data_IF_020311113879
#
_entry.id   IF_020311113879
#
_cell.length_a   1.000
_cell.length_b   1.000
_cell.length_c   1.000
_cell.angle_alpha   90.00
_cell.angle_beta   90.00
_cell.angle_gamma   90.00
#
_symmetry.space_group_name_H-M   'P 1'
#
loop_
_entity.id
_entity.type
_entity.pdbx_description
1 polymer ?
#
# COMPACT_ATOMS: atom_id res chain seq x y z
N UNK A 1 37.58 -5.46 -8.08
CA UNK A 1 36.44 -4.09 -8.53
C UNK A 1 35.57 -5.53 -9.39
N UNK A 2 34.27 -5.48 -9.18
CA UNK A 2 33.23 -5.92 -9.70
C UNK A 2 32.19 -5.32 -9.97
N UNK A 3 31.76 -5.02 -11.22
CA UNK A 3 30.65 -4.28 -11.81
C UNK A 3 29.42 -4.65 -10.84
N UNK A 4 28.70 -3.04 -10.09
CA UNK A 4 27.34 -3.10 -9.63
C UNK A 4 26.43 -3.48 -11.35
N UNK A 5 25.97 -4.21 -11.44
CA UNK A 5 25.37 -4.46 -12.25
C UNK A 5 23.47 -3.67 -11.70
N UNK A 6 23.29 -2.41 -12.24
CA UNK A 6 22.04 -2.03 -13.46
C UNK A 6 20.79 -2.61 -13.56
N UNK A 7 20.17 -1.43 -12.81
CA UNK A 7 18.52 -1.62 -13.40
C UNK A 7 17.41 -2.56 -13.16
N UNK A 8 16.91 -2.08 -11.90
CA UNK A 8 15.75 -2.86 -11.67
C UNK A 8 14.35 -1.70 -12.39
N UNK A 9 13.78 -2.77 -13.54
CA UNK A 9 12.76 -2.36 -13.93
C UNK A 9 12.02 -1.75 -12.96
N UNK A 10 11.52 0.00 -13.18
CA UNK A 10 10.96 0.61 -12.39
C UNK A 10 9.42 0.25 -12.68
N UNK A 11 9.06 -0.64 -11.68
CA UNK A 11 7.23 -0.62 -11.02
C UNK A 11 6.82 -0.14 -10.50
N UNK A 12 6.02 1.09 -10.75
CA UNK A 12 5.51 1.97 -10.08
C UNK A 12 5.85 2.13 -8.63
N UNK A 13 7.04 3.39 -8.54
CA UNK A 13 7.04 4.08 -7.15
C UNK A 13 6.13 4.84 -6.40
N UNK A 14 5.91 4.27 -5.47
CA UNK A 14 5.16 5.39 -4.33
C UNK A 14 5.26 6.15 -3.84
N UNK A 15 5.17 7.16 -3.42
CA UNK A 15 6.06 8.07 -2.38
C UNK A 15 6.74 7.78 -1.24
N UNK A 16 8.17 7.38 -0.88
CA UNK A 16 8.57 7.87 0.30
C UNK A 16 8.29 9.34 1.02
N UNK A 17 8.05 9.41 2.08
CA UNK A 17 7.57 10.88 3.01
C UNK A 17 8.35 11.07 3.57
N UNK A 18 8.39 12.25 4.14
CA UNK A 18 9.01 12.22 5.97
C UNK A 18 7.88 13.18 6.68
N UNK A 19 7.55 12.86 7.95
CA UNK A 19 6.74 12.83 8.67
C UNK A 19 6.84 13.12 10.01
N UNK A 20 6.49 14.70 10.44
CA UNK A 20 6.88 15.20 11.49
C UNK A 20 5.45 14.11 12.59
N UNK A 21 5.94 12.98 13.55
CA UNK A 21 5.19 12.63 14.34
C UNK A 21 5.32 12.64 16.17
N UNK A 22 4.15 12.84 16.88
CA UNK A 22 4.49 12.48 18.12
C UNK A 22 4.21 11.12 18.60
N UNK A 23 5.58 11.07 19.45
CA UNK A 23 5.60 9.85 20.41
C UNK A 23 4.54 9.84 21.95
N UNK A 24 3.69 8.92 21.98
CA UNK A 24 3.25 8.61 22.98
C UNK A 24 3.49 9.49 24.54
N UNK A 25 4.69 9.47 24.97
CA UNK A 25 5.38 10.25 26.00
C UNK A 25 5.47 12.09 25.64
N UNK A 26 5.04 12.59 24.36
CA UNK A 26 5.08 13.56 23.82
C UNK A 26 6.34 14.22 22.65
N UNK A 27 7.09 13.23 22.83
CA UNK A 27 8.34 13.67 22.06
C UNK A 27 8.35 13.68 20.39
N UNK A 28 8.58 14.58 20.09
CA UNK A 28 8.66 15.01 18.78
C UNK A 28 9.81 14.01 17.95
N UNK A 29 9.32 13.27 16.78
CA UNK A 29 10.23 12.52 15.98
C UNK A 29 9.59 12.19 14.57
N UNK A 30 10.84 12.56 13.32
CA UNK A 30 10.98 12.79 12.16
C UNK A 30 10.91 10.98 11.87
N UNK A 31 9.65 10.41 11.15
CA UNK A 31 9.87 9.11 10.76
C UNK A 31 9.20 9.53 9.32
N UNK A 32 10.54 8.48 8.42
CA UNK A 32 10.60 8.47 6.94
C UNK A 32 9.63 7.34 6.96
N UNK A 33 8.30 7.57 6.38
CA UNK A 33 7.14 6.71 5.88
C UNK A 33 7.74 5.86 4.59
N UNK A 34 8.19 4.83 4.33
CA UNK A 34 7.70 4.23 3.26
C UNK A 34 6.65 3.40 2.72
N UNK A 35 5.69 3.88 1.60
CA UNK A 35 4.56 3.03 1.24
C UNK A 35 4.69 2.42 0.13
N UNK A 36 3.96 0.70 0.21
CA UNK A 36 4.77 -0.10 -0.70
C UNK A 36 2.72 -0.40 -0.82
N UNK A 37 2.01 -0.12 -2.58
CA UNK A 37 0.85 -0.98 -2.81
C UNK A 37 1.06 -1.91 -3.74
N UNK A 38 0.53 -2.95 -3.81
CA UNK A 38 1.42 -3.94 -4.74
C UNK A 38 -0.32 -4.55 -4.64
N UNK A 39 -0.53 -4.59 -6.32
CA UNK A 39 -1.84 -5.49 -6.98
C UNK A 39 -1.49 -6.64 -7.48
N UNK A 40 -0.48 -7.52 -7.75
CA UNK A 40 -0.43 -8.60 -7.62
C UNK A 40 0.61 -9.19 -6.71
N UNK A 41 0.59 -10.62 -7.30
CA UNK A 41 1.14 -11.45 -6.46
C UNK A 41 2.20 -11.60 -7.20
N UNK A 42 3.73 -11.34 -6.20
CA UNK A 42 5.01 -11.47 -6.28
C UNK A 42 5.87 -11.97 -5.72
N UNK A 43 5.96 -13.21 -5.94
CA UNK A 43 7.47 -14.18 -5.19
C UNK A 43 8.70 -13.65 -4.00
N UNK A 44 8.87 -12.35 -5.36
CA UNK A 44 10.20 -11.92 -4.28
C UNK A 44 10.04 -10.50 -3.97
N UNK A 45 8.28 -10.12 -3.74
CA UNK A 45 7.92 -9.28 -2.95
C UNK A 45 8.92 -8.56 -1.12
N UNK A 46 9.12 -9.83 -0.77
CA UNK A 46 9.47 -9.88 0.56
C UNK A 46 10.94 -9.41 0.84
N UNK A 47 11.96 -9.79 -0.48
CA UNK A 47 12.93 -9.60 -0.58
C UNK A 47 12.59 -8.29 -0.95
N UNK A 48 12.37 -7.57 -1.72
CA UNK A 48 12.09 -5.88 -2.68
C UNK A 48 12.09 -5.00 -1.44
N UNK A 49 10.66 -5.38 -0.48
CA UNK A 49 11.13 -4.80 0.94
C UNK A 49 12.27 -4.71 1.37
N UNK A 50 13.01 -5.60 1.73
CA UNK A 50 14.05 -5.42 2.31
C UNK A 50 15.14 -4.45 1.52
N UNK A 51 15.29 -4.74 0.13
CA UNK A 51 16.15 -3.71 -0.48
C UNK A 51 15.65 -2.33 -0.42
N UNK A 52 14.63 -1.96 -0.35
CA UNK A 52 13.94 -0.48 -0.12
C UNK A 52 14.06 -0.20 1.18
N UNK A 53 13.96 -1.14 1.93
CA UNK A 53 14.64 -0.37 3.18
C UNK A 53 15.83 -0.11 3.49
N UNK A 54 16.81 -0.85 3.31
CA UNK A 54 17.86 -1.11 3.22
C UNK A 54 18.69 0.21 2.19
N UNK A 55 18.09 0.39 1.31
CA UNK A 55 18.47 1.91 0.31
C UNK A 55 17.95 3.22 1.36
N UNK A 56 16.84 3.36 1.57
CA UNK A 56 16.25 4.40 2.78
C UNK A 56 16.99 4.65 4.04
N UNK A 57 17.32 3.50 5.02
CA UNK A 57 17.78 3.34 5.53
C UNK A 57 19.28 4.08 5.37
N UNK A 58 20.36 3.46 4.49
CA UNK A 58 21.21 4.35 4.02
C UNK A 58 21.49 5.35 3.21
N UNK A 59 20.54 5.68 3.05
CA UNK A 59 20.60 7.39 2.35
C UNK A 59 20.20 8.35 3.10
N UNK A 60 19.24 7.99 4.23
CA UNK A 60 18.72 8.72 5.35
C UNK A 60 19.48 8.65 6.41
N UNK A 61 19.20 7.75 7.05
CA UNK A 61 19.42 7.66 8.50
C UNK A 61 18.91 7.80 9.54
N UNK A 62 17.20 7.77 9.11
CA UNK A 62 16.35 8.60 10.05
C UNK A 62 15.20 7.48 10.33
N UNK A 63 14.89 7.48 11.68
CA UNK A 63 13.38 6.10 11.94
C UNK A 63 12.86 6.09 10.55
N UNK A 64 12.46 4.74 10.27
CA UNK A 64 12.20 4.19 9.11
C UNK A 64 10.92 3.66 9.33
N UNK A 65 9.79 3.36 9.05
CA UNK A 65 8.66 2.60 8.62
C UNK A 65 8.59 2.00 7.22
N UNK A 66 8.57 0.74 7.05
CA UNK A 66 7.90 0.48 5.33
C UNK A 66 6.61 0.08 5.99
N UNK A 67 5.43 0.06 5.49
CA UNK A 67 4.18 -0.20 5.04
C UNK A 67 3.65 -0.65 3.82
N UNK A 68 2.63 -1.30 3.71
CA UNK A 68 2.69 -2.44 2.50
C UNK A 68 0.72 -2.18 2.70
N UNK A 69 0.45 -2.12 1.33
CA UNK A 69 -0.89 -2.09 0.87
C UNK A 69 -1.17 -3.55 -0.51
N UNK A 70 -1.55 -4.53 0.23
CA UNK A 70 -1.97 -5.65 -0.80
C UNK A 70 -3.03 -5.39 -1.42
N UNK A 71 -3.21 -5.27 -2.60
CA UNK A 71 -4.39 -4.95 -3.65
C UNK A 71 -4.44 -6.04 -4.73
N UNK A 72 -3.77 -7.66 -4.55
CA UNK A 72 -4.21 -8.55 -5.44
C UNK A 72 -5.39 -8.93 -5.07
N UNK A 73 -5.67 -10.27 -6.08
CA UNK A 73 -6.88 -10.94 -5.46
C UNK A 73 -6.40 -12.46 -5.31
N UNK A 74 -5.48 -12.72 -3.99
CA UNK A 74 -5.18 -13.89 -3.47
C UNK A 74 -5.76 -13.72 -2.43
N UNK A 75 -6.34 -14.52 -1.44
CA UNK A 75 -6.71 -13.94 -0.36
C UNK A 75 -5.89 -14.27 1.15
N UNK A 76 -4.86 -15.81 0.43
CA UNK A 76 -4.04 -15.85 1.25
C UNK A 76 -2.65 -15.43 1.10
N UNK A 77 -2.43 -14.90 0.14
CA UNK A 77 -1.20 -14.40 -0.03
C UNK A 77 -0.77 -12.92 0.57
N UNK A 78 0.19 -12.67 1.95
CA UNK A 78 0.24 -12.17 2.82
C UNK A 78 1.56 -11.49 3.50
N UNK A 79 2.53 -11.54 2.91
CA UNK A 79 3.92 -11.38 2.98
C UNK A 79 4.12 -10.32 3.98
N UNK A 80 4.52 -10.59 5.40
CA UNK A 80 4.85 -9.36 6.01
C UNK A 80 5.88 -9.52 6.68
N UNK A 81 7.17 -10.19 6.28
CA UNK A 81 8.54 -9.88 6.79
C UNK A 81 9.45 -10.64 5.50
N UNK A 82 10.41 -10.41 5.60
CA UNK A 82 11.81 -11.33 5.15
C UNK A 82 13.13 -11.32 5.86
N UNK A 83 12.96 -12.80 5.90
CA UNK A 83 13.97 -13.24 6.89
C UNK A 83 15.47 -14.14 5.98
N UNK A 84 16.51 -13.87 6.59
CA UNK A 84 17.94 -15.01 5.89
C UNK A 84 18.94 -14.90 7.37
N UNK A 85 19.05 -16.05 7.09
CA UNK A 85 19.94 -17.13 8.35
C UNK A 85 21.22 -17.40 7.21
N UNK A 86 22.39 -17.12 7.85
CA UNK A 86 23.36 -18.83 7.46
C UNK A 86 24.42 -18.32 8.65
N UNK A 87 24.95 -19.77 8.83
CA UNK A 87 26.11 -19.39 10.07
C UNK A 87 25.95 -19.04 11.13
N UNK A 88 24.75 -18.57 11.52
CA UNK A 88 24.39 -17.58 13.15
C UNK A 88 23.94 -16.32 12.84
N UNK A 89 24.35 -16.23 11.61
CA UNK A 89 24.00 -14.10 11.50
C UNK A 89 22.51 -14.67 10.51
N UNK A 90 21.74 -13.80 11.65
CA UNK A 90 20.33 -13.69 11.39
C UNK A 90 20.27 -12.13 10.60
N UNK A 91 19.05 -11.86 9.92
CA UNK A 91 18.49 -10.46 9.63
C UNK A 91 16.95 -11.40 9.61
N UNK A 92 16.04 -10.53 10.01
CA UNK A 92 14.60 -10.42 10.18
C UNK A 92 14.37 -8.83 10.02
N UNK A 93 13.61 -8.53 8.76
CA UNK A 93 12.68 -7.32 8.29
C UNK A 93 11.17 -7.86 8.77
N UNK A 94 10.66 -7.19 9.11
CA UNK A 94 9.17 -7.30 9.47
C UNK A 94 8.08 -5.89 9.00
N UNK A 95 7.41 -5.96 7.84
CA UNK A 95 6.85 -5.02 8.17
C UNK A 95 5.32 -4.87 8.46
N UNK A 96 4.65 -4.08 8.64
CA UNK A 96 2.81 -3.99 8.53
C UNK A 96 2.45 -4.10 7.36
N UNK A 97 1.43 -4.72 7.10
CA UNK A 97 0.66 -5.13 6.07
C UNK A 97 -1.09 -4.79 6.30
N UNK A 98 -1.80 -4.13 5.08
CA UNK A 98 -3.16 -4.00 5.27
C UNK A 98 -3.43 -4.84 3.44
N UNK A 99 -4.64 -5.56 3.58
CA UNK A 99 -5.41 -6.49 2.43
C UNK A 99 -6.27 -5.28 2.29
N UNK A 100 -6.46 -4.97 0.95
CA UNK A 100 -7.50 -4.67 0.61
C UNK A 100 -8.67 -5.55 0.35
N UNK A 101 -9.25 -6.73 0.11
CA UNK A 101 -9.53 -8.21 0.20
C UNK A 101 -10.64 -8.05 1.61
N UNK A 102 -9.48 -7.48 2.72
CA UNK A 102 -10.54 -8.02 3.90
C UNK A 102 -11.65 -6.79 4.41
N UNK A 103 -11.57 -5.85 3.13
CA UNK A 103 -12.77 -4.80 3.28
C UNK A 103 -13.77 -5.33 2.34
N UNK A 104 -14.43 -6.20 1.63
CA UNK A 104 -15.04 -6.88 1.05
C UNK A 104 -16.67 -6.70 1.06
N UNK A 105 -16.32 -7.56 2.90
CA UNK A 105 -17.43 -7.66 3.15
C UNK A 105 -18.13 -6.14 3.79
N UNK A 106 -17.63 -5.48 4.11
CA UNK A 106 -17.58 -4.03 4.45
C UNK A 106 -18.01 -2.83 3.20
N UNK A 107 -17.76 -3.92 1.92
CA UNK A 107 -18.02 -2.37 0.67
C UNK A 107 -19.80 -2.60 0.25
N UNK A 108 -20.89 -3.35 1.71
CA UNK A 108 -22.00 -2.55 1.77
C UNK A 108 -22.34 -1.34 2.48
N UNK A 109 -21.60 -0.63 2.88
CA UNK A 109 -21.31 0.39 4.32
C UNK A 109 -21.02 1.48 3.53
N UNK A 110 -20.07 1.71 2.76
CA UNK A 110 -19.32 2.76 2.24
C UNK A 110 -20.12 4.31 1.96
N UNK A 111 -21.48 3.84 1.65
CA UNK A 111 -22.12 5.86 1.79
C UNK A 111 -21.91 6.85 3.07
N UNK A 112 -21.90 6.02 4.08
CA UNK A 112 -21.58 6.70 5.11
C UNK A 112 -19.69 7.43 5.41
N UNK A 113 -18.92 6.06 4.88
CA UNK A 113 -17.37 6.53 5.95
C UNK A 113 -16.94 7.81 4.99
N UNK A 114 -16.17 8.96 5.80
CA UNK A 114 -15.99 10.06 5.18
C UNK A 114 -14.13 9.95 4.72
N UNK A 115 -14.03 8.48 5.07
CA UNK A 115 -12.76 8.44 4.52
C UNK A 115 -12.50 8.71 3.13
N UNK A 116 -11.44 9.22 2.29
CA UNK A 116 -11.29 9.51 1.44
C UNK A 116 -11.14 7.77 0.97
N UNK A 117 -10.22 7.08 1.31
CA UNK A 117 -9.55 5.54 1.18
C UNK A 117 -10.53 4.32 0.93
N UNK A 118 -11.78 4.81 1.59
CA UNK A 118 -13.15 4.06 1.62
C UNK A 118 -13.17 3.83 0.23
N UNK A 119 -13.66 4.91 -0.21
CA UNK A 119 -13.79 5.38 -1.65
C UNK A 119 -13.07 4.65 -3.02
N UNK A 120 -11.56 4.94 -2.78
CA UNK A 120 -10.88 3.93 -3.54
C UNK A 120 -10.43 2.40 -3.09
N UNK A 121 -10.24 1.97 -1.91
CA UNK A 121 -10.57 0.87 -1.38
C UNK A 121 -12.39 -0.15 -2.31
N UNK A 122 -13.28 0.83 -2.24
CA UNK A 122 -14.56 0.22 -2.81
C UNK A 122 -14.28 0.48 -4.33
N UNK A 123 -13.28 0.86 -4.71
CA UNK A 123 -13.25 1.45 -7.00
C UNK A 123 -12.82 -0.20 -6.70
N UNK A 124 -11.65 -0.49 -6.76
CA UNK A 124 -10.88 -1.00 -6.07
C UNK A 124 -11.36 -2.58 -6.18
N UNK A 125 -12.22 -2.93 -5.07
CA UNK A 125 -12.49 -4.48 -5.48
C UNK A 125 -14.22 -4.33 -6.32
N UNK A 126 -14.56 -3.02 -6.79
CA UNK A 126 -15.84 -3.41 -7.68
C UNK A 126 -14.97 -3.71 -8.63
N UNK A 127 -13.65 -2.96 -9.23
CA UNK A 127 -12.98 -3.28 -10.33
C UNK A 127 -12.26 -4.54 -10.78
N UNK A 128 -12.22 -5.62 -9.63
CA UNK A 128 -11.33 -7.11 -9.23
C UNK A 128 -12.39 -7.74 -10.05
N UNK A 129 -13.84 -7.59 -8.95
CA UNK A 129 -14.73 -8.44 -8.70
C UNK A 129 -15.43 -8.26 -10.36
N UNK A 130 -15.82 -7.03 -11.27
CA UNK A 130 -16.51 -7.12 -11.93
C UNK A 130 -15.32 -7.36 -13.83
N UNK A 131 -14.06 -8.02 -13.29
CA UNK A 131 -12.94 -8.25 -13.91
C UNK A 131 -13.73 -8.85 -15.67
N UNK A 132 -14.49 -10.30 -15.29
CA UNK A 132 -15.03 -10.76 -16.34
C UNK A 132 -16.16 -10.43 -17.14
N UNK A 133 -17.24 -9.35 -16.59
CA UNK A 133 -18.31 -8.81 -16.45
C UNK A 133 -18.20 -7.11 -17.28
N UNK A 134 -18.02 -6.68 -18.53
CA UNK A 134 -18.40 -5.72 -18.71
C UNK A 134 -19.17 -4.99 -18.49
N UNK A 135 -20.48 -5.23 -19.09
CA UNK A 135 -21.91 -4.40 -18.35
C UNK A 135 -21.95 -4.07 -16.83
N UNK A 136 -21.78 -4.59 -15.91
CA UNK A 136 -21.90 -4.56 -14.77
C UNK A 136 -20.40 -3.27 -14.25
N UNK A 137 -18.97 -3.87 -15.10
CA UNK A 137 -17.85 -2.50 -15.02
C UNK A 137 -18.29 -1.32 -15.31
N UNK A 138 -19.21 -1.10 -16.45
CA UNK A 138 -19.57 0.26 -17.15
C UNK A 138 -20.83 0.92 -15.85
N UNK A 139 -21.49 0.21 -14.87
CA UNK A 139 -22.47 0.25 -13.93
C UNK A 139 -21.76 0.63 -13.02
N UNK A 140 -21.03 -0.01 -12.76
CA UNK A 140 -19.62 0.16 -11.46
C UNK A 140 -19.03 1.43 -11.18
N UNK A 141 -18.66 1.72 -13.10
CA UNK A 141 -17.51 2.94 -13.09
C UNK A 141 -18.86 4.15 -13.09
N UNK A 142 -19.76 3.90 -13.80
CA UNK A 142 -20.69 5.31 -13.63
C UNK A 142 -21.03 5.59 -12.24
N UNK A 143 -21.46 4.77 -11.32
CA UNK A 143 -21.73 4.67 -9.80
C UNK A 143 -20.59 5.17 -9.25
N UNK A 144 -19.30 4.88 -9.22
CA UNK A 144 -18.32 5.66 -8.75
C UNK A 144 -18.39 7.05 -9.12
N UNK A 145 -18.05 7.28 -10.31
CA UNK A 145 -17.76 8.49 -11.27
C UNK A 145 -19.07 9.69 -10.57
N UNK A 146 -20.26 9.40 -10.63
CA UNK A 146 -21.41 10.15 -9.85
C UNK A 146 -21.36 10.53 -8.13
N UNK A 147 -20.44 9.11 -7.60
CA UNK A 147 -20.06 9.28 -5.97
C UNK A 147 -19.00 10.44 -6.13
N UNK A 148 -18.15 10.04 -7.06
CA UNK A 148 -16.49 11.34 -6.71
C UNK A 148 -17.48 12.88 -7.08
N UNK A 149 -18.62 12.81 -7.53
CA UNK A 149 -19.29 14.46 -8.01
C UNK A 149 -19.28 14.76 -6.93
N UNK A 150 -20.44 13.92 -6.45
CA UNK A 150 -21.35 14.32 -5.27
C UNK A 150 -20.82 14.60 -3.84
N UNK A 151 -19.91 13.78 -3.79
CA UNK A 151 -18.40 14.42 -2.50
C UNK A 151 -17.76 15.55 -3.03
N UNK A 152 -17.21 15.86 -4.10
CA UNK A 152 -16.71 17.05 -4.78
C UNK A 152 -17.73 18.34 -4.46
N UNK A 153 -18.76 18.04 -5.24
CA UNK A 153 -19.90 19.33 -4.90
C UNK A 153 -20.25 19.63 -3.62
N UNK A 154 -20.37 18.64 -2.78
CA UNK A 154 -20.38 18.87 -1.19
C UNK A 154 -19.74 19.73 -0.57
N UNK A 155 -18.15 18.99 -1.00
CA UNK A 155 -17.17 19.66 -0.26
C UNK A 155 -17.03 21.48 -0.53
N UNK A 156 -17.80 21.72 -1.88
CA UNK A 156 -17.39 23.48 -2.10
C UNK A 156 -18.58 24.09 -2.01
N UNK A 157 -19.31 23.68 -0.89
CA UNK A 157 -20.31 24.91 0.19
C UNK A 157 -19.68 24.49 1.37
N UNK A 158 -19.00 25.58 1.17
CA UNK A 158 -18.71 25.86 3.15
C UNK A 158 -18.59 27.47 2.90
#
# INVERSE_FOLDING_TARGET
MQKISRCAREKRRYADKLIKVWQRDGQETWVLVHVEIQASYEKDFPERMFVYYYRLFDRYRLPLVSLVVLADDRPQWRPDHYGRELWGCKLELCFPVVKLLDFQERLAEPEADPNPFALATAAHLLAQATRQNPQQRLAHKLALTRRLYQRVHLGSVQ
#
